data_IF_349401672639
#
_entry.id   IF_349401672639
#
_cell.length_a   1.000
_cell.length_b   1.000
_cell.length_c   1.000
_cell.angle_alpha   90.00
_cell.angle_beta   90.00
_cell.angle_gamma   90.00
#
_symmetry.space_group_name_H-M   'P 1'
#
loop_
_entity.id
_entity.type
_entity.pdbx_description
1 polymer ?
#
# COMPACT_ATOMS: atom_id res chain seq x y z
N UNK A 1 -8.02 13.39 -13.95
CA UNK A 1 -8.87 13.51 -12.85
C UNK A 1 -9.64 15.41 -12.40
N UNK A 2 -11.47 14.94 -12.10
CA UNK A 2 -12.06 16.23 -12.58
C UNK A 2 -11.63 17.63 -11.63
N UNK A 3 -11.00 17.22 -10.83
CA UNK A 3 -10.54 19.10 -9.45
C UNK A 3 -11.88 18.98 -9.31
N UNK A 4 -12.60 18.40 -8.20
CA UNK A 4 -13.34 18.64 -7.01
C UNK A 4 -12.64 19.30 -5.72
N UNK A 5 -13.20 19.56 -5.02
CA UNK A 5 -12.43 19.95 -3.88
C UNK A 5 -12.81 18.82 -2.91
N UNK A 6 -12.58 17.50 -2.91
CA UNK A 6 -12.44 16.55 -1.90
C UNK A 6 -11.53 15.83 -2.15
N UNK A 7 -10.46 16.27 -2.88
CA UNK A 7 -8.89 15.06 -3.24
C UNK A 7 -8.28 15.97 -2.18
N UNK A 8 -7.37 14.66 -1.25
CA UNK A 8 -6.41 14.93 -0.64
C UNK A 8 -4.66 15.46 -0.72
N UNK A 9 -5.15 15.22 -2.52
CA UNK A 9 -3.98 14.92 -3.06
C UNK A 9 -4.19 16.54 -4.21
N UNK A 10 -2.96 17.67 -4.54
CA UNK A 10 -2.94 18.55 -5.71
C UNK A 10 -3.44 18.01 -6.74
N UNK A 11 -4.34 18.32 -7.46
CA UNK A 11 -4.57 17.82 -9.03
C UNK A 11 -4.36 18.72 -10.20
N UNK A 12 -4.06 18.08 -11.33
CA UNK A 12 -3.87 19.05 -12.38
C UNK A 12 -5.36 18.50 -13.48
N UNK A 13 -6.10 19.74 -13.59
CA UNK A 13 -7.11 19.28 -14.38
C UNK A 13 -6.59 19.27 -16.08
N UNK A 14 -7.32 17.71 -17.06
CA UNK A 14 -6.72 17.46 -18.07
C UNK A 14 -8.06 16.40 -18.19
N UNK A 15 -7.71 15.70 -19.76
CA UNK A 15 -8.46 14.43 -20.37
C UNK A 15 -7.94 12.84 -19.63
N UNK A 16 -9.01 12.17 -19.03
CA UNK A 16 -8.22 11.06 -18.87
C UNK A 16 -8.92 9.61 -19.40
N UNK A 17 -8.15 8.95 -19.87
CA UNK A 17 -8.68 7.42 -20.30
C UNK A 17 -8.56 6.65 -19.47
N UNK A 18 -9.53 5.64 -18.91
CA UNK A 18 -9.33 4.43 -17.91
C UNK A 18 -10.00 3.50 -18.69
N UNK A 19 -9.07 2.79 -19.16
CA UNK A 19 -9.01 1.02 -20.00
C UNK A 19 -9.54 0.34 -18.82
N UNK A 20 -10.93 -0.29 -18.95
CA UNK A 20 -11.58 -0.80 -17.77
C UNK A 20 -11.91 -2.20 -17.96
N UNK A 21 -10.75 -2.74 -18.35
CA UNK A 21 -10.78 -3.97 -19.36
C UNK A 21 -11.21 -5.46 -18.39
N UNK A 22 -11.76 -5.38 -16.86
CA UNK A 22 -12.37 -6.13 -16.37
C UNK A 22 -13.46 -5.79 -15.83
N UNK A 23 -14.68 -4.58 -16.46
CA UNK A 23 -15.79 -4.32 -16.48
C UNK A 23 -16.56 -3.90 -17.27
N UNK A 24 -17.84 -3.52 -17.17
CA UNK A 24 -18.66 -3.12 -17.90
C UNK A 24 -19.29 -1.30 -18.03
N UNK A 25 -19.71 -1.29 -19.46
CA UNK A 25 -20.14 0.50 -19.02
C UNK A 25 -21.32 0.59 -17.87
N UNK A 26 -22.25 -0.38 -17.58
CA UNK A 26 -23.44 -0.08 -17.17
C UNK A 26 -22.85 -0.03 -15.67
N UNK A 27 -22.16 -0.98 -15.10
CA UNK A 27 -21.39 -1.08 -13.79
C UNK A 27 -20.60 0.41 -13.27
N UNK A 28 -19.74 0.87 -14.73
CA UNK A 28 -19.21 1.92 -14.60
C UNK A 28 -19.77 3.17 -14.34
N UNK A 29 -20.70 3.43 -14.98
CA UNK A 29 -22.11 4.65 -15.12
C UNK A 29 -22.38 4.61 -13.55
N UNK A 30 -22.80 3.25 -13.33
CA UNK A 30 -23.84 3.28 -11.62
C UNK A 30 -22.41 3.32 -10.11
N UNK A 31 -20.98 3.38 -10.76
CA UNK A 31 -20.33 3.56 -9.43
C UNK A 31 -20.37 5.23 -9.79
N UNK A 32 -19.81 6.08 -10.85
CA UNK A 32 -19.83 7.57 -11.03
C UNK A 32 -21.10 8.39 -10.34
N UNK A 33 -22.40 7.94 -10.83
CA UNK A 33 -23.18 8.26 -10.17
C UNK A 33 -23.40 8.44 -8.44
N UNK A 34 -22.92 6.93 -8.49
CA UNK A 34 -22.97 7.22 -6.30
C UNK A 34 -21.37 8.35 -6.08
N UNK A 35 -20.11 8.16 -6.91
CA UNK A 35 -19.35 9.00 -6.59
C UNK A 35 -19.47 10.31 -6.21
N UNK A 36 -19.97 10.51 -7.80
CA UNK A 36 -19.96 12.01 -8.23
C UNK A 36 -21.31 12.66 -8.05
N UNK A 37 -22.11 11.56 -8.40
CA UNK A 37 -24.20 12.26 -8.60
C UNK A 37 -24.70 12.64 -9.81
N UNK A 38 -23.69 12.47 -10.50
CA UNK A 38 -23.34 12.13 -12.12
C UNK A 38 -23.29 11.45 -12.70
N UNK A 39 -23.84 11.23 -14.03
CA UNK A 39 -23.55 9.98 -15.25
C UNK A 39 -22.19 10.17 -15.84
N UNK A 40 -21.39 11.23 -16.22
CA UNK A 40 -20.61 11.30 -16.30
C UNK A 40 -19.78 12.59 -16.18
N UNK A 41 -18.39 12.88 -17.30
CA UNK A 41 -17.82 14.21 -16.89
C UNK A 41 -17.15 13.90 -18.24
N UNK A 42 -16.98 15.21 -19.11
CA UNK A 42 -16.38 15.30 -20.32
C UNK A 42 -14.83 15.12 -20.50
N UNK A 43 -14.38 15.00 -19.26
CA UNK A 43 -12.98 14.64 -18.93
C UNK A 43 -12.34 13.69 -18.96
N UNK A 44 -13.34 12.76 -18.43
CA UNK A 44 -13.11 11.46 -17.65
C UNK A 44 -13.88 10.68 -19.19
N UNK A 45 -13.36 9.65 -19.78
CA UNK A 45 -13.37 8.34 -21.18
C UNK A 45 -13.04 7.10 -20.61
N UNK A 46 -14.28 6.16 -20.55
CA UNK A 46 -14.33 5.07 -20.89
C UNK A 46 -13.57 3.96 -22.27
N UNK A 47 -13.14 2.76 -21.80
CA UNK A 47 -12.59 1.80 -22.59
C UNK A 47 -13.07 0.36 -21.85
N UNK A 48 -14.01 -0.03 -22.14
CA UNK A 48 -14.15 -1.43 -21.92
C UNK A 48 -13.22 -2.77 -22.82
N UNK A 49 -12.40 -2.00 -23.63
CA UNK A 49 -11.59 -3.26 -24.61
C UNK A 49 -10.61 -2.31 -24.93
N UNK A 50 -9.50 -3.11 -25.05
CA UNK A 50 -7.82 -2.39 -25.70
C UNK A 50 -7.61 -4.15 -26.10
N UNK A 51 -6.59 -3.38 -27.48
CA UNK A 51 -5.38 -4.80 -27.95
C UNK A 51 -4.76 -4.77 -26.80
N UNK A 52 -3.54 -5.56 -27.01
CA UNK A 52 -2.63 -6.20 -26.43
C UNK A 52 -1.32 -5.10 -26.77
N UNK A 53 -0.42 -5.53 -25.93
CA UNK A 53 1.00 -4.80 -26.15
C UNK A 53 1.59 -5.28 -27.28
N UNK A 54 1.97 -4.38 -28.42
CA UNK A 54 2.81 -5.26 -29.12
C UNK A 54 1.72 -6.00 -30.37
N UNK A 55 0.44 -5.89 -30.09
CA UNK A 55 -0.24 -5.84 -31.06
C UNK A 55 -1.20 -4.68 -31.64
N UNK A 56 -0.89 -3.91 -31.19
CA UNK A 56 -1.64 -2.89 -31.82
C UNK A 56 -2.13 -1.54 -30.38
N UNK A 57 -1.80 -2.11 -29.72
CA UNK A 57 -1.95 -1.14 -27.96
C UNK A 57 -1.51 0.53 -28.49
N UNK A 58 -0.32 0.48 -28.52
CA UNK A 58 0.53 1.60 -28.94
C UNK A 58 0.11 2.57 -29.64
N UNK A 59 -0.52 2.00 -31.08
CA UNK A 59 -1.07 2.81 -32.21
C UNK A 59 -2.49 3.21 -31.38
N UNK A 60 -3.10 2.18 -30.38
CA UNK A 60 -4.51 2.55 -30.12
C UNK A 60 -4.49 3.83 -29.22
N UNK A 61 -3.15 3.98 -27.97
CA UNK A 61 -3.16 4.81 -27.69
C UNK A 61 -2.34 6.32 -27.54
N UNK A 62 -1.63 6.28 -29.01
CA UNK A 62 -1.11 7.23 -29.59
C UNK A 62 -2.04 8.59 -30.38
N UNK A 63 -2.91 7.41 -31.06
CA UNK A 63 -4.39 7.79 -31.73
C UNK A 63 -5.32 8.81 -30.77
N UNK A 64 -5.34 7.85 -29.80
CA UNK A 64 -6.31 8.54 -28.78
C UNK A 64 -5.55 9.98 -28.30
N UNK A 65 -4.38 10.32 -28.00
CA UNK A 65 -3.53 11.25 -27.38
C UNK A 65 -3.83 12.14 -28.12
N UNK A 66 -3.09 12.18 -29.78
CA UNK A 66 -3.46 13.11 -30.97
C UNK A 66 -5.19 13.49 -30.74
N UNK A 67 -6.20 12.98 -30.75
CA UNK A 67 -7.36 12.74 -31.06
C UNK A 67 -7.91 13.82 -29.60
N UNK A 68 -7.14 14.20 -28.60
CA UNK A 68 -7.22 14.44 -27.20
C UNK A 68 -6.26 15.16 -26.73
N UNK A 69 -5.56 16.04 -27.27
CA UNK A 69 -3.81 16.63 -26.56
C UNK A 69 -3.94 17.19 -25.26
N UNK A 70 -5.16 17.29 -24.67
CA UNK A 70 -4.96 17.67 -23.35
C UNK A 70 -5.29 16.41 -22.08
N UNK A 71 -4.85 15.12 -22.50
CA UNK A 71 -5.25 14.10 -21.79
C UNK A 71 -4.00 14.28 -21.18
N UNK A 72 -3.90 13.70 -19.71
CA UNK A 72 -3.00 13.75 -18.22
C UNK A 72 -2.38 12.65 -18.22
N UNK A 73 -3.51 11.67 -18.41
CA UNK A 73 -3.54 10.33 -17.56
C UNK A 73 -4.27 9.15 -18.37
N UNK A 74 -3.44 7.56 -18.56
CA UNK A 74 -4.55 6.80 -18.85
C UNK A 74 -4.50 6.30 -17.52
N UNK A 75 -5.00 5.23 -17.80
CA UNK A 75 -5.19 3.92 -16.57
C UNK A 75 -5.62 2.72 -17.25
N UNK A 76 -5.10 1.76 -16.96
CA UNK A 76 -4.97 0.66 -17.54
C UNK A 76 -5.39 -0.41 -16.37
N UNK A 77 -6.23 -1.13 -16.32
CA UNK A 77 -7.34 -2.25 -15.50
C UNK A 77 -7.63 -3.16 -16.04
N UNK A 78 -6.84 -4.30 -16.14
CA UNK A 78 -5.33 -4.39 -15.74
C UNK A 78 -4.36 -4.73 -16.40
N UNK A 79 -2.88 -4.55 -15.79
CA UNK A 79 -2.13 -4.78 -16.84
C UNK A 79 -2.08 -6.14 -17.09
N UNK A 80 -2.76 -7.40 -16.64
CA UNK A 80 -2.93 -8.61 -17.25
C UNK A 80 -3.48 -9.00 -18.70
N UNK A 81 -4.40 -7.59 -18.72
CA UNK A 81 -5.51 -7.92 -19.84
C UNK A 81 -4.94 -7.26 -21.15
N UNK A 82 -3.42 -6.59 -21.14
CA UNK A 82 -3.10 -6.08 -22.27
C UNK A 82 -1.79 -6.51 -22.54
N UNK A 83 -1.50 -7.78 -21.80
CA UNK A 83 -0.09 -8.68 -21.80
C UNK A 83 -0.34 -9.88 -23.33
N UNK A 84 0.23 -9.59 -23.88
CA UNK A 84 0.98 -10.89 -24.70
C UNK A 84 0.13 -12.08 -24.54
N UNK A 85 -0.81 -13.13 -25.12
CA UNK A 85 -0.89 -14.31 -25.06
C UNK A 85 0.32 -15.17 -25.50
N UNK A 86 1.41 -15.23 -24.69
CA UNK A 86 2.29 -16.31 -25.06
C UNK A 86 3.44 -16.19 -24.40
N UNK A 87 4.51 -16.74 -24.04
CA UNK A 87 5.98 -16.96 -23.56
C UNK A 87 5.72 -17.08 -22.31
N UNK A 88 7.02 -17.34 -21.71
CA UNK A 88 7.36 -17.37 -20.18
C UNK A 88 6.86 -16.27 -19.44
N UNK A 89 5.65 -15.97 -19.07
CA UNK A 89 4.52 -15.14 -18.75
C UNK A 89 5.05 -14.32 -17.63
N UNK A 90 6.04 -15.10 -16.70
CA UNK A 90 6.37 -14.76 -15.16
C UNK A 90 8.31 -13.96 -14.89
N UNK A 91 8.73 -14.05 -16.16
CA UNK A 91 9.86 -13.72 -15.77
C UNK A 91 10.38 -12.52 -15.70
N UNK A 92 11.37 -12.57 -14.71
CA UNK A 92 11.98 -10.59 -14.63
C UNK A 92 12.05 -10.18 -15.84
N UNK A 93 12.37 -10.34 -16.90
CA UNK A 93 12.88 -10.12 -18.19
C UNK A 93 11.60 -9.66 -18.25
N UNK A 94 10.60 -10.15 -18.80
CA UNK A 94 9.27 -9.55 -19.33
C UNK A 94 8.53 -8.93 -18.74
N UNK A 95 8.87 -9.00 -17.67
CA UNK A 95 7.86 -7.59 -16.79
C UNK A 95 8.37 -6.79 -16.62
N UNK A 96 10.01 -6.36 -16.94
CA UNK A 96 10.85 -5.55 -17.22
C UNK A 96 10.58 -4.81 -18.35
N UNK A 97 10.65 -5.60 -19.26
CA UNK A 97 10.29 -5.44 -20.67
C UNK A 97 8.92 -4.72 -21.12
N UNK A 98 7.74 -5.06 -20.57
CA UNK A 98 6.39 -4.89 -20.74
C UNK A 98 6.71 -3.23 -20.05
N UNK A 99 6.88 -3.22 -18.91
CA UNK A 99 6.73 -1.83 -18.60
C UNK A 99 7.73 -0.86 -19.01
N UNK A 100 8.82 -1.39 -19.53
CA UNK A 100 9.77 -0.80 -20.25
C UNK A 100 9.36 0.21 -21.69
N UNK A 101 8.16 -1.06 -22.37
CA UNK A 101 7.75 -0.63 -23.61
C UNK A 101 6.35 0.56 -23.26
N UNK A 102 5.85 0.32 -22.29
CA UNK A 102 4.56 1.16 -21.67
C UNK A 102 5.13 2.47 -20.81
N UNK A 103 6.27 2.60 -20.45
CA UNK A 103 7.00 3.34 -20.31
C UNK A 103 7.68 4.94 -20.88
N UNK A 104 8.07 3.87 -21.98
CA UNK A 104 8.76 4.86 -23.52
C UNK A 104 7.48 5.10 -24.51
N UNK A 105 5.81 4.57 -24.67
CA UNK A 105 5.13 5.27 -24.71
C UNK A 105 4.45 6.20 -23.85
N UNK A 106 4.38 6.13 -22.76
CA UNK A 106 4.04 7.18 -21.90
C UNK A 106 5.03 8.90 -22.43
N UNK A 107 6.10 8.09 -22.26
CA UNK A 107 7.31 9.60 -22.27
C UNK A 107 7.16 9.85 -23.95
N UNK A 108 6.74 9.25 -24.51
CA UNK A 108 6.63 9.60 -26.27
C UNK A 108 4.99 10.74 -26.67
N UNK A 109 4.20 10.26 -25.59
CA UNK A 109 3.16 11.19 -25.27
C UNK A 109 2.73 12.24 -24.32
N UNK A 110 3.78 12.29 -23.62
CA UNK A 110 3.97 13.16 -22.99
C UNK A 110 3.10 13.19 -21.72
N UNK A 111 2.24 11.61 -21.40
CA UNK A 111 1.28 11.51 -20.67
C UNK A 111 1.62 10.47 -19.43
N UNK A 112 0.87 10.52 -18.09
CA UNK A 112 1.26 9.07 -17.49
C UNK A 112 0.34 8.56 -17.66
N UNK A 113 1.02 7.17 -17.33
CA UNK A 113 -0.15 5.94 -16.98
C UNK A 113 0.14 5.16 -15.84
N UNK A 114 -0.78 4.85 -15.81
CA UNK A 114 -1.32 4.00 -14.12
C UNK A 114 -1.84 2.86 -14.46
N UNK A 115 -0.71 1.55 -14.00
CA UNK A 115 -0.79 0.67 -14.47
C UNK A 115 -1.67 -0.33 -13.31
N UNK A 116 -3.19 -0.88 -13.09
CA UNK A 116 -3.67 -1.25 -12.17
C UNK A 116 -3.22 -3.17 -12.00
N UNK A 117 -2.51 -3.67 -11.26
CA UNK A 117 -1.98 -5.01 -10.86
C UNK A 117 -2.51 -5.60 -9.68
N UNK A 118 -2.70 -6.48 -9.46
CA UNK A 118 -3.11 -7.23 -8.01
C UNK A 118 -1.75 -7.79 -7.62
N UNK A 119 -2.18 -7.97 -6.16
CA UNK A 119 -1.06 -8.08 -5.24
C UNK A 119 -0.75 -9.96 -4.65
N UNK A 120 0.20 -10.50 -4.57
CA UNK A 120 -0.09 -11.69 -4.24
C UNK A 120 -0.29 -11.97 -2.77
N UNK A 121 -0.64 -13.05 -1.89
CA UNK A 121 -1.09 -13.33 -0.89
C UNK A 121 -0.41 -13.41 0.25
N UNK A 122 0.99 -14.05 -0.37
CA UNK A 122 2.09 -14.34 0.74
C UNK A 122 2.50 -12.67 1.40
N UNK A 123 2.31 -12.17 2.16
CA UNK A 123 3.28 -11.49 3.17
C UNK A 123 4.93 -11.57 2.59
N UNK A 124 5.61 -10.58 2.61
CA UNK A 124 6.95 -10.30 2.00
C UNK A 124 7.33 -9.64 3.46
N UNK A 125 9.11 -9.15 3.43
CA UNK A 125 9.65 -8.58 4.40
C UNK A 125 9.12 -6.82 3.72
N UNK A 126 9.25 -6.66 2.72
CA UNK A 126 9.05 -5.55 1.82
C UNK A 126 7.50 -5.92 1.16
N UNK A 127 6.92 -4.74 2.03
CA UNK A 127 5.59 -4.33 1.04
C UNK A 127 5.14 -4.57 0.15
N UNK A 128 5.98 -3.85 -1.03
CA UNK A 128 5.99 -3.89 -2.69
C UNK A 128 6.88 -4.96 -3.44
N UNK A 129 7.53 -6.05 -2.34
CA UNK A 129 7.34 -7.51 -3.13
C UNK A 129 6.21 -8.64 -3.00
N UNK A 130 5.16 -7.92 -2.63
CA UNK A 130 3.82 -8.12 -2.58
C UNK A 130 3.25 -8.05 -4.12
N UNK A 131 3.57 -7.18 -4.79
CA UNK A 131 2.85 -6.75 -6.27
C UNK A 131 3.52 -8.20 -7.00
N UNK A 132 2.04 -8.86 -7.39
CA UNK A 132 2.20 -10.03 -8.23
C UNK A 132 3.02 -9.81 -9.09
N UNK A 133 3.89 -10.70 -10.05
CA UNK A 133 4.96 -11.04 -11.18
C UNK A 133 6.03 -10.73 -10.09
N UNK A 134 7.24 -10.06 -10.90
CA UNK A 134 8.63 -9.67 -10.18
C UNK A 134 9.09 -8.87 -9.92
N UNK A 135 9.65 -8.10 -8.88
CA UNK A 135 10.69 -7.24 -8.71
C UNK A 135 10.88 -6.59 -10.27
N UNK A 136 10.75 -6.95 -11.69
CA UNK A 136 11.33 -5.88 -12.58
C UNK A 136 9.97 -5.35 -12.85
N UNK A 137 8.61 -5.12 -12.38
CA UNK A 137 7.50 -4.44 -12.69
C UNK A 137 7.87 -3.05 -12.17
N UNK A 138 8.23 -2.97 -10.44
CA UNK A 138 8.80 -1.73 -9.65
C UNK A 138 10.26 -1.55 -10.29
N UNK A 139 10.96 -2.16 -10.92
CA UNK A 139 12.54 -1.52 -10.74
C UNK A 139 12.46 -0.63 -12.45
N UNK A 140 10.99 -0.54 -12.97
CA UNK A 140 10.81 -0.27 -14.59
C UNK A 140 9.91 1.04 -14.43
N UNK A 141 9.15 1.04 -13.09
CA UNK A 141 8.30 1.95 -12.91
C UNK A 141 8.61 3.48 -12.07
N UNK A 142 8.58 4.52 -12.26
CA UNK A 142 8.62 5.74 -11.51
C UNK A 142 8.32 5.12 -10.38
N UNK A 143 7.23 5.08 -10.27
CA UNK A 143 6.51 5.39 -8.49
C UNK A 143 5.30 3.83 -8.42
N UNK A 144 5.47 3.58 -7.28
CA UNK A 144 4.21 2.46 -7.02
C UNK A 144 3.10 3.02 -5.85
N UNK A 145 2.13 2.40 -5.90
CA UNK A 145 1.03 2.83 -5.10
C UNK A 145 0.66 1.15 -4.37
N UNK A 146 0.32 0.95 -3.32
CA UNK A 146 0.36 -0.25 -2.59
C UNK A 146 -1.09 -0.10 -1.94
N UNK A 147 -2.05 -0.54 -2.38
CA UNK A 147 -3.62 -0.30 -1.36
C UNK A 147 -3.77 -1.93 -0.59
N UNK A 148 -3.54 -1.64 0.56
CA UNK A 148 -3.94 -2.51 1.16
C UNK A 148 -5.00 -2.37 2.45
N UNK A 149 -5.97 -3.77 2.55
CA UNK A 149 -6.39 -3.63 3.97
C UNK A 149 -6.12 -4.58 4.78
N UNK A 150 -6.53 -4.44 5.70
CA UNK A 150 -6.19 -5.46 7.20
C UNK A 150 -7.38 -6.32 7.07
N UNK A 151 -8.49 -6.30 6.92
CA UNK A 151 -9.73 -7.44 6.92
C UNK A 151 -10.30 -6.54 5.60
N UNK A 152 -11.48 -7.96 4.87
CA UNK A 152 -12.18 -7.42 3.80
C UNK A 152 -13.45 -7.06 3.83
N UNK A 153 -13.85 -7.12 5.28
CA UNK A 153 -15.14 -6.29 5.85
C UNK A 153 -14.54 -5.18 6.57
N UNK A 154 -13.16 -4.79 6.80
CA UNK A 154 -12.75 -3.41 7.35
C UNK A 154 -12.81 -2.14 6.20
N UNK A 155 -14.06 -1.04 7.23
CA UNK A 155 -13.77 -0.19 6.36
C UNK A 155 -12.42 1.14 5.67
N UNK A 156 -11.47 0.29 6.66
CA UNK A 156 -9.98 1.49 6.49
C UNK A 156 -9.40 0.20 5.63
N UNK A 157 -8.24 1.43 5.08
CA UNK A 157 -7.24 0.91 4.21
C UNK A 157 -5.71 1.66 4.65
N UNK A 158 -4.83 1.01 4.33
CA UNK A 158 -3.54 1.57 4.23
C UNK A 158 -2.91 1.91 2.52
N UNK A 159 -3.03 2.89 2.10
CA UNK A 159 -1.94 3.32 0.95
C UNK A 159 -0.34 3.80 1.02
N UNK A 160 0.30 2.83 0.80
CA UNK A 160 1.74 3.08 0.76
C UNK A 160 2.11 3.64 -0.77
N UNK A 161 2.93 4.47 -0.55
CA UNK A 161 3.41 5.08 -1.94
C UNK A 161 4.46 5.05 -1.82
N UNK A 162 5.36 4.93 -2.78
CA UNK A 162 7.28 5.34 -3.28
C UNK A 162 7.34 5.49 -4.27
N UNK A 163 7.90 6.51 -4.82
CA UNK A 163 8.45 6.41 -5.83
C UNK A 163 9.81 7.39 -6.02
N UNK A 164 10.52 7.76 -7.32
CA UNK A 164 12.39 7.84 -7.27
C UNK A 164 12.21 9.43 -6.77
N UNK A 165 11.28 9.93 -7.42
CA UNK A 165 11.45 11.75 -7.79
C UNK A 165 10.42 12.31 -6.18
N UNK A 166 10.11 11.45 -5.43
CA UNK A 166 9.34 11.67 -3.73
C UNK A 166 9.66 11.01 -2.70
N UNK A 167 9.68 11.49 -1.62
CA UNK A 167 9.57 11.00 -0.45
C UNK A 167 8.11 9.87 -0.21
N UNK A 168 8.91 8.59 0.17
CA UNK A 168 7.86 7.70 1.10
C UNK A 168 6.84 8.34 1.73
N UNK A 169 5.07 7.53 1.16
CA UNK A 169 4.39 8.02 1.94
C UNK A 169 3.22 7.16 2.46
N UNK A 170 2.59 7.31 3.68
CA UNK A 170 1.79 6.32 3.76
C UNK A 170 0.17 6.89 4.22
N UNK A 171 -0.42 6.77 3.26
CA UNK A 171 -1.73 7.50 3.92
C UNK A 171 -3.05 6.28 4.33
N UNK A 172 -3.53 6.62 5.79
CA UNK A 172 -4.67 5.86 6.19
C UNK A 172 -6.19 6.40 5.59
N UNK A 173 -6.40 5.65 5.27
CA UNK A 173 -7.87 6.08 4.56
C UNK A 173 -9.11 5.26 4.96
N UNK A 174 -10.25 5.74 5.54
CA UNK A 174 -11.67 5.50 5.50
C UNK A 174 -12.63 5.38 4.27
N UNK A 175 -13.29 4.16 3.66
CA UNK A 175 -14.03 4.16 2.79
C UNK A 175 -15.19 4.70 3.53
N UNK A 176 -15.80 5.63 2.39
CA UNK A 176 -17.46 6.45 2.51
C UNK A 176 -17.86 4.42 1.63
N UNK A 177 -18.85 4.10 2.22
CA UNK A 177 -19.18 3.12 1.39
C UNK A 177 -20.76 3.60 0.77
N UNK A 178 -21.16 4.80 0.83
CA UNK A 178 -22.36 5.08 0.07
C UNK A 178 -22.23 5.94 -1.39
N UNK A 179 -21.07 6.21 -0.89
CA UNK A 179 -20.30 7.37 -2.06
C UNK A 179 -19.09 6.42 -2.93
N UNK A 180 -18.49 5.48 -2.40
CA UNK A 180 -17.58 4.42 -2.77
C UNK A 180 -16.14 5.07 -2.58
N UNK A 181 -16.33 6.23 -2.10
CA UNK A 181 -14.41 6.82 -2.26
C UNK A 181 -14.18 6.57 -1.07
N UNK A 182 -12.34 7.51 -0.97
CA UNK A 182 -11.35 6.97 0.16
C UNK A 182 -11.23 8.30 0.76
N UNK A 183 -11.44 8.66 2.23
CA UNK A 183 -11.38 9.80 2.33
C UNK A 183 -10.19 9.44 3.55
N UNK A 184 -9.18 10.57 3.33
CA UNK A 184 -7.81 10.65 3.79
C UNK A 184 -7.73 10.54 5.72
N UNK A 185 -7.68 10.27 6.35
CA UNK A 185 -7.10 10.43 7.88
C UNK A 185 -6.46 10.80 8.20
N UNK A 186 -5.04 10.50 8.09
CA UNK A 186 -3.79 10.49 8.33
C UNK A 186 -2.49 10.33 7.12
N UNK A 187 -1.66 11.31 7.54
CA UNK A 187 -0.48 10.76 6.14
C UNK A 187 1.25 10.90 7.33
N UNK A 188 1.53 9.77 6.94
CA UNK A 188 3.13 9.41 7.74
C UNK A 188 4.04 9.48 6.38
N UNK A 189 4.88 10.01 6.66
CA UNK A 189 5.88 10.58 5.77
C UNK A 189 7.21 10.21 6.41
N UNK A 190 8.71 9.88 5.76
CA UNK A 190 9.35 9.68 6.36
C UNK A 190 9.99 10.52 7.57
N UNK A 191 9.29 11.51 7.78
CA UNK A 191 9.92 12.58 8.87
C UNK A 191 8.74 12.37 9.64
N UNK A 192 7.66 11.25 9.58
CA UNK A 192 6.99 11.24 10.80
C UNK A 192 7.65 9.93 11.55
N UNK A 193 7.71 10.53 12.68
CA UNK A 193 8.06 9.25 13.45
C UNK A 193 6.98 8.76 14.51
N UNK A 194 6.50 7.48 14.43
CA UNK A 194 5.18 7.32 14.71
C UNK A 194 5.44 7.64 16.77
N UNK A 195 4.49 8.00 17.19
CA UNK A 195 4.58 8.05 18.18
C UNK A 195 4.92 7.54 19.15
N UNK A 196 5.68 7.43 20.71
CA UNK A 196 6.34 6.24 21.12
C UNK A 196 4.99 5.56 21.90
N UNK A 197 5.22 4.20 21.72
CA UNK A 197 4.21 3.30 22.23
C UNK A 197 4.41 3.54 23.23
N UNK A 198 3.42 3.58 24.72
CA UNK A 198 3.57 4.05 25.92
C UNK A 198 4.00 2.81 26.69
N UNK A 199 3.08 1.47 25.91
CA UNK A 199 3.25 0.20 26.66
C UNK A 199 4.76 -0.25 26.38
N UNK A 200 5.52 0.42 25.04
CA UNK A 200 7.00 -0.36 25.19
C UNK A 200 7.97 0.58 25.85
N UNK A 201 7.53 2.38 26.14
CA UNK A 201 8.11 3.38 26.72
C UNK A 201 7.97 2.72 28.24
N UNK A 202 7.00 2.58 28.83
CA UNK A 202 6.71 2.02 30.16
C UNK A 202 7.57 0.43 30.90
N UNK A 203 7.89 -0.43 29.65
CA UNK A 203 8.86 -1.28 29.61
C UNK A 203 10.13 -0.82 29.49
N UNK A 204 10.84 -0.25 28.70
CA UNK A 204 12.16 0.42 28.37
C UNK A 204 12.62 1.20 29.91
N UNK A 205 11.40 1.91 30.66
CA UNK A 205 11.33 2.55 31.91
C UNK A 205 11.53 1.33 32.93
N UNK A 206 11.10 0.20 32.99
CA UNK A 206 11.29 -1.05 33.67
C UNK A 206 12.48 -1.88 33.48
N UNK A 207 12.88 -2.23 32.47
CA UNK A 207 14.26 -2.43 31.79
C UNK A 207 14.99 -1.75 31.77
N UNK A 208 16.32 -1.64 32.76
CA UNK A 208 16.75 -0.64 32.54
C UNK A 208 18.32 -0.91 32.75
N UNK A 209 19.55 -0.25 32.53
CA UNK A 209 20.98 -0.81 32.98
C UNK A 209 21.73 -0.91 33.92
N UNK A 210 20.69 -0.67 35.51
CA UNK A 210 20.85 -0.84 36.47
C UNK A 210 20.13 -2.06 36.66
N UNK A 211 19.25 -2.13 35.86
CA UNK A 211 18.19 -3.33 36.22
C UNK A 211 17.71 -4.33 34.43
N UNK A 212 18.65 -5.04 34.49
CA UNK A 212 18.75 -5.40 33.02
C UNK A 212 17.72 -6.64 32.45
N UNK A 213 17.15 -7.21 33.43
CA UNK A 213 16.61 -8.02 33.03
C UNK A 213 14.96 -7.99 33.86
N UNK A 214 13.90 -8.15 33.80
CA UNK A 214 12.72 -8.28 34.34
C UNK A 214 12.02 -9.88 33.66
N UNK A 215 11.29 -10.92 34.55
CA UNK A 215 11.05 -12.30 34.70
C UNK A 215 9.87 -11.81 35.32
N UNK A 216 8.59 -12.50 34.86
CA UNK A 216 7.55 -12.46 35.17
C UNK A 216 6.15 -13.64 34.02
N UNK A 217 4.91 -13.22 34.80
CA UNK A 217 3.54 -13.99 34.32
C UNK A 217 2.99 -12.56 33.61
N UNK A 218 2.62 -12.59 32.40
CA UNK A 218 1.53 -11.59 32.18
C UNK A 218 0.68 -10.58 33.37
N UNK A 219 0.55 -10.97 33.67
CA UNK A 219 -0.31 -10.82 35.18
C UNK A 219 0.42 -9.84 35.78
N UNK A 220 1.84 -9.86 36.23
CA UNK A 220 3.01 -9.53 36.93
C UNK A 220 3.23 -7.95 36.26
N UNK A 221 3.79 -8.58 34.90
CA UNK A 221 4.04 -7.11 34.18
C UNK A 221 3.03 -6.53 33.98
N UNK A 222 1.61 -6.66 33.82
CA UNK A 222 0.39 -5.80 34.00
C UNK A 222 0.06 -4.78 35.13
N UNK A 223 1.00 -5.57 36.29
CA UNK A 223 0.81 -4.93 37.73
C UNK A 223 2.35 -3.31 37.55
N UNK A 224 3.23 -4.47 37.09
CA UNK A 224 4.73 -3.66 37.03
C UNK A 224 4.89 -2.46 36.33
N UNK A 225 3.55 -2.70 35.16
CA UNK A 225 3.73 -1.24 34.10
C UNK A 225 2.58 -0.63 34.36
N UNK A 226 1.84 -1.13 35.41
CA UNK A 226 0.63 0.10 36.13
C UNK A 226 -0.45 0.11 35.20
N UNK A 227 -0.64 -0.48 34.45
CA UNK A 227 -1.79 -0.47 32.71
C UNK A 227 -3.08 -1.17 33.08
N UNK A 228 -4.32 -0.70 32.57
CA UNK A 228 -5.39 -1.14 32.98
C UNK A 228 -5.81 -2.42 31.67
N UNK A 229 -4.46 -3.02 31.11
CA UNK A 229 -4.87 -4.15 29.74
C UNK A 229 -4.72 -5.24 30.71
N UNK A 230 -5.76 -6.15 30.23
CA UNK A 230 -6.00 -7.46 30.18
C UNK A 230 -4.54 -8.10 29.84
N UNK A 231 -4.25 -9.42 30.81
CA UNK A 231 -2.82 -9.72 30.73
C UNK A 231 -2.88 -10.18 29.27
N UNK A 232 -3.94 -11.07 29.05
CA UNK A 232 -3.79 -11.86 27.56
C UNK A 232 -3.70 -10.98 26.29
N UNK A 233 -4.22 -9.67 26.56
CA UNK A 233 -4.38 -8.68 25.49
C UNK A 233 -2.58 -7.72 25.44
N UNK A 234 -2.25 -7.74 26.61
CA UNK A 234 -1.23 -7.09 27.07
C UNK A 234 0.34 -8.13 26.05
N UNK A 235 0.50 -9.13 26.53
CA UNK A 235 1.30 -10.50 25.92
C UNK A 235 1.17 -10.83 24.44
N UNK A 236 -0.67 -10.38 24.18
CA UNK A 236 -0.73 -10.71 22.43
C UNK A 236 0.11 -9.16 21.68
N UNK A 237 -0.73 -7.89 22.05
CA UNK A 237 0.54 -7.03 21.96
C UNK A 237 2.07 -7.01 21.97
N UNK A 238 2.76 -7.47 22.78
CA UNK A 238 4.12 -7.70 22.58
C UNK A 238 4.69 -8.51 21.79
N UNK A 239 3.94 -10.32 21.97
CA UNK A 239 4.58 -11.12 20.51
C UNK A 239 4.45 -10.33 19.20
N UNK A 240 3.12 -9.28 18.72
CA UNK A 240 3.07 -8.45 17.37
C UNK A 240 4.34 -7.28 17.36
N UNK A 241 4.22 -6.66 18.79
CA UNK A 241 5.67 -5.32 18.66
C UNK A 241 7.25 -5.50 19.34
N UNK A 242 7.60 -7.37 19.31
CA UNK A 242 8.50 -7.95 20.00
C UNK A 242 9.85 -6.57 19.09
N UNK A 243 10.10 -7.13 18.06
CA UNK A 243 11.05 -6.58 16.86
C UNK A 243 10.95 -5.13 16.97
N UNK A 244 9.98 -4.34 17.13
CA UNK A 244 9.96 -2.94 17.43
C UNK A 244 10.67 -2.62 19.08
N UNK A 245 10.18 -3.55 19.65
CA UNK A 245 11.26 -3.16 21.61
C UNK A 245 12.41 -3.37 21.45
N UNK A 246 13.16 -4.51 20.46
CA UNK A 246 14.54 -4.93 20.47
C UNK A 246 14.87 -3.86 19.63
N UNK A 247 14.77 -2.93 18.23
CA UNK A 247 15.16 -2.49 17.60
C UNK A 247 15.35 -0.92 18.09
N UNK A 248 13.71 -0.25 18.25
CA UNK A 248 14.17 0.79 19.61
C UNK A 248 14.67 1.15 20.85
N UNK A 249 14.36 -0.17 21.44
CA UNK A 249 14.99 0.43 23.45
C UNK A 249 15.66 -1.23 23.38
N UNK A 250 16.52 -1.41 22.92
CA UNK A 250 17.00 -3.12 22.83
C UNK A 250 17.00 -3.56 24.02
N UNK A 251 15.41 -4.15 24.14
CA UNK A 251 15.12 -5.00 24.82
C UNK A 251 14.46 -6.00 24.39
N UNK A 252 14.89 -7.56 24.52
CA UNK A 252 14.45 -8.75 23.89
C UNK A 252 13.45 -9.10 24.53
N UNK A 253 11.93 -9.37 23.83
CA UNK A 253 11.22 -9.86 24.72
C UNK A 253 11.03 -11.56 24.20
N UNK A 254 10.68 -12.53 25.24
CA UNK A 254 10.19 -13.88 25.29
C UNK A 254 8.93 -14.43 25.88
N UNK A 255 8.61 -15.10 25.04
CA UNK A 255 7.42 -15.68 26.11
C UNK A 255 7.24 -17.27 26.03
N UNK A 256 8.08 -17.99 26.47
CA UNK A 256 7.86 -19.10 27.27
C UNK A 256 6.81 -19.69 27.86
N UNK A 257 6.79 -21.30 27.44
CA UNK A 257 5.51 -21.80 28.12
C UNK A 257 6.12 -23.18 28.64
N UNK A 258 6.10 -23.47 30.18
CA UNK A 258 6.51 -24.34 31.20
C UNK A 258 5.25 -25.31 31.50
N UNK A 259 5.73 -26.20 32.59
CA UNK A 259 4.92 -26.93 33.35
C UNK A 259 4.25 -26.00 34.36
N UNK A 260 5.17 -24.85 34.56
CA UNK A 260 4.45 -24.39 35.93
C UNK A 260 3.59 -22.74 34.98
N UNK A 261 3.36 -22.99 34.05
CA UNK A 261 2.67 -21.71 32.83
C UNK A 261 3.54 -21.16 31.98
N UNK A 262 2.61 -20.19 31.85
CA UNK A 262 3.34 -19.24 30.50
C UNK A 262 4.18 -17.97 31.52
N UNK A 263 5.43 -17.78 31.02
CA UNK A 263 6.75 -16.96 31.87
C UNK A 263 6.31 -15.94 30.41
N UNK A 264 6.69 -14.23 30.69
CA UNK A 264 7.05 -13.58 30.12
C UNK A 264 8.89 -13.27 30.59
N UNK A 265 9.92 -13.02 29.79
CA UNK A 265 11.10 -12.62 29.82
C UNK A 265 11.73 -11.52 29.32
N UNK A 266 12.39 -10.10 29.80
CA UNK A 266 12.48 -9.65 28.93
C UNK A 266 13.83 -9.04 29.44
N UNK A 267 15.36 -8.33 28.66
CA UNK A 267 16.33 -8.52 28.26
C UNK A 267 17.03 -7.28 27.83
N UNK A 268 17.43 -6.56 28.20
CA UNK A 268 17.76 -5.50 27.55
C UNK A 268 19.20 -6.11 27.47
N UNK A 269 19.95 -5.85 25.74
CA UNK A 269 20.62 -6.49 25.07
C UNK A 269 21.86 -5.05 25.01
N UNK A 270 22.99 -5.25 25.00
CA UNK A 270 24.28 -4.32 25.42
C UNK A 270 24.12 -3.72 23.65
N UNK A 271 23.83 -2.62 23.30
CA UNK A 271 24.17 -1.75 22.10
C UNK A 271 25.43 -2.15 21.53
N UNK A 272 25.71 -3.11 20.08
CA UNK A 272 26.38 -3.10 19.46
C UNK A 272 26.91 -1.75 18.95
N UNK A 273 28.01 -1.23 19.88
CA UNK A 273 28.76 -0.33 18.84
C UNK A 273 29.39 -0.21 17.60
#
# INVERSE_FOLDING_TARGET
MTGGEEVFLPVHKGTVLYLALEDDHRRLQGRLYRMFGTEGTDNLLFAVYAKQLGVGLEEQLKRFVQEHPDTKLIIIDTLQKIREAGGDKYSYANDYEVVGKLKRLADDCGVCLLLVHHTRKQQADDKFDMISGTNGLLGAADGAFLLQKEKRTDGSAVLDVAGRDQQDQRFYLTRDKERLIWTLERTETEAWTEPPDPVLEAIAALVTVEKPTWGGTATELVAALQTDMKPNALAMRLNVRAGKLLTDYHIRYENSRSHAGRSISLTLEPSQA
#
